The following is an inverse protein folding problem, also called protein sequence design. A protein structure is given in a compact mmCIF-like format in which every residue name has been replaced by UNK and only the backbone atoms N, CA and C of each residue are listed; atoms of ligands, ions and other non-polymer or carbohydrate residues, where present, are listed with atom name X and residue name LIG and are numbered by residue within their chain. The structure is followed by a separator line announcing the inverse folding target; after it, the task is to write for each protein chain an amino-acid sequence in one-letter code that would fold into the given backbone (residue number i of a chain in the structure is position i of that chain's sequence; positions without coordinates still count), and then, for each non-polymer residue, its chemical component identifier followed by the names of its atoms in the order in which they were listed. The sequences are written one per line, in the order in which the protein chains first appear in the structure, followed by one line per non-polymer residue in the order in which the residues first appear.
data_IF_071240962115
#
_entry.id   IF_071240962115
#
_cell.length_a   1.000
_cell.length_b   1.000
_cell.length_c   1.000
_cell.angle_alpha   90.00
_cell.angle_beta   90.00
_cell.angle_gamma   90.00
#
_symmetry.space_group_name_H-M   'P 1'
#
loop_
_entity.id
_entity.type
_entity.pdbx_description
1 polymer ?
#
# COMPACT_ATOMS: atom_id res chain seq x y z
N UNK A 1 -20.28 -14.10 -28.21
CA UNK A 1 -20.57 -14.25 -27.17
C UNK A 1 -19.91 -13.84 -25.76
N UNK A 2 -20.05 -13.45 -24.93
CA UNK A 2 -19.24 -13.11 -24.04
C UNK A 2 -19.29 -14.54 -22.88
N UNK A 3 -17.87 -14.70 -22.41
CA UNK A 3 -18.00 -16.18 -21.90
C UNK A 3 -19.23 -15.92 -20.97
N UNK A 4 -19.69 -17.25 -20.01
CA UNK A 4 -20.61 -17.15 -19.29
C UNK A 4 -19.92 -16.41 -17.96
N UNK A 5 -18.86 -16.52 -17.66
CA UNK A 5 -18.14 -16.06 -16.13
C UNK A 5 -18.06 -14.66 -16.54
N UNK A 6 -18.13 -13.80 -17.41
CA UNK A 6 -18.37 -12.73 -17.67
C UNK A 6 -19.39 -11.94 -17.39
N UNK A 7 -20.76 -12.50 -17.41
CA UNK A 7 -22.05 -12.31 -17.24
C UNK A 7 -22.53 -12.23 -15.72
N UNK A 8 -22.17 -13.48 -15.23
CA UNK A 8 -22.06 -13.70 -13.63
C UNK A 8 -21.40 -12.42 -12.87
N UNK A 9 -20.29 -12.01 -13.73
CA UNK A 9 -19.76 -10.66 -12.30
C UNK A 9 -20.62 -9.56 -12.74
N UNK A 10 -21.00 -8.86 -14.07
CA UNK A 10 -21.87 -8.26 -14.82
C UNK A 10 -23.11 -8.38 -13.92
N UNK A 11 -23.65 -8.99 -13.37
CA UNK A 11 -25.04 -9.13 -12.80
C UNK A 11 -24.95 -9.20 -11.63
N UNK A 12 -23.44 -9.57 -10.70
CA UNK A 12 -23.64 -9.26 -9.41
C UNK A 12 -23.41 -7.82 -9.14
N UNK A 13 -22.84 -7.01 -10.23
CA UNK A 13 -22.18 -5.32 -10.36
C UNK A 13 -23.57 -4.92 -10.46
N UNK A 14 -24.49 -4.92 -11.40
CA UNK A 14 -25.94 -4.71 -11.64
C UNK A 14 -26.93 -4.57 -10.09
N UNK A 15 -26.53 -5.64 -9.22
CA UNK A 15 -27.07 -6.28 -8.12
C UNK A 15 -26.50 -4.82 -7.01
N UNK A 16 -24.89 -4.70 -7.03
CA UNK A 16 -24.92 -3.99 -6.03
C UNK A 16 -25.47 -2.80 -5.84
N UNK A 17 -26.12 -2.15 -6.47
CA UNK A 17 -26.87 -0.92 -5.94
C UNK A 17 -28.68 -1.30 -5.48
N UNK A 18 -29.05 -2.11 -5.92
CA UNK A 18 -30.57 -2.79 -5.82
C UNK A 18 -30.54 -3.98 -4.25
N UNK A 19 -29.19 -4.52 -4.21
CA UNK A 19 -29.78 -5.70 -2.97
C UNK A 19 -28.01 -5.91 -2.84
N UNK A 20 -27.26 -5.17 -1.78
CA UNK A 20 -26.04 -5.44 -1.20
C UNK A 20 -25.58 -6.39 -0.78
N UNK A 21 -26.44 -7.76 0.11
CA UNK A 21 -26.18 -8.69 0.80
C UNK A 21 -26.35 -9.97 -0.57
N UNK A 22 -27.19 -9.87 -1.25
CA UNK A 22 -27.17 -10.85 -2.31
C UNK A 22 -26.29 -10.75 -3.77
N UNK A 23 -25.38 -9.49 -3.73
CA UNK A 23 -24.13 -9.24 -4.32
C UNK A 23 -23.05 -9.79 -3.46
N UNK A 24 -22.89 -9.87 -2.64
CA UNK A 24 -22.00 -10.33 -1.61
C UNK A 24 -21.89 -11.73 -1.29
N UNK A 25 -23.28 -12.64 -1.60
CA UNK A 25 -23.65 -13.68 -1.23
C UNK A 25 -22.98 -14.41 -2.82
N UNK A 26 -23.27 -13.57 -3.88
CA UNK A 26 -22.46 -13.96 -5.17
C UNK A 26 -21.09 -14.37 -5.18
N UNK A 27 -20.67 -13.05 -5.09
CA UNK A 27 -19.03 -12.90 -4.95
C UNK A 27 -18.19 -13.69 -4.00
N UNK A 28 -19.19 -13.94 -2.55
CA UNK A 28 -18.69 -14.90 -1.98
C UNK A 28 -18.35 -16.42 -2.34
N UNK A 29 -19.54 -16.48 -3.50
CA UNK A 29 -19.73 -18.16 -4.33
C UNK A 29 -18.63 -17.94 -4.92
N UNK A 30 -17.99 -16.88 -6.07
CA UNK A 30 -17.27 -16.83 -6.86
C UNK A 30 -15.78 -16.91 -6.55
N UNK A 31 -15.11 -16.34 -5.35
CA UNK A 31 -14.31 -16.54 -4.34
C UNK A 31 -14.05 -17.68 -3.50
N UNK A 32 -15.14 -18.51 -3.14
CA UNK A 32 -14.84 -20.00 -2.91
C UNK A 32 -14.00 -20.73 -3.37
N UNK A 33 -14.30 -20.84 -4.52
CA UNK A 33 -14.23 -21.66 -5.77
C UNK A 33 -12.24 -21.27 -6.31
N UNK A 34 -11.36 -21.51 -5.73
CA UNK A 34 -10.13 -21.08 -6.32
C UNK A 34 -9.94 -21.57 -7.75
N UNK A 35 -9.69 -20.43 -8.44
CA UNK A 35 -9.81 -20.46 -10.06
C UNK A 35 -8.53 -21.19 -10.47
N UNK A 36 -9.09 -22.01 -11.90
CA UNK A 36 -7.71 -22.83 -12.51
C UNK A 36 -6.80 -21.61 -12.73
N UNK A 37 -5.26 -21.90 -12.21
CA UNK A 37 -4.09 -21.09 -12.23
C UNK A 37 -3.64 -21.00 -14.03
N UNK A 38 -4.28 -22.47 -14.75
CA UNK A 38 -4.13 -22.51 -16.15
C UNK A 38 -4.50 -21.21 -17.22
N UNK A 39 -5.73 -21.11 -16.33
CA UNK A 39 -6.67 -20.16 -17.49
C UNK A 39 -6.81 -18.96 -16.92
N UNK A 40 -6.37 -18.34 -17.76
CA UNK A 40 -5.93 -16.53 -17.53
C UNK A 40 -7.61 -15.94 -17.07
N UNK A 41 -8.36 -16.79 -17.84
CA UNK A 41 -9.50 -15.93 -18.08
C UNK A 41 -10.36 -16.47 -16.76
N UNK A 42 -10.29 -17.36 -15.89
CA UNK A 42 -10.76 -17.98 -14.43
C UNK A 42 -9.84 -16.90 -13.21
N UNK A 43 -8.11 -16.76 -13.52
CA UNK A 43 -8.07 -16.14 -12.45
C UNK A 43 -8.31 -14.36 -12.89
N UNK A 44 -8.49 -14.09 -14.09
CA UNK A 44 -9.36 -12.36 -14.06
C UNK A 44 -10.50 -12.42 -13.64
N UNK A 45 -11.20 -13.71 -13.45
CA UNK A 45 -12.52 -13.51 -12.82
C UNK A 45 -12.29 -13.34 -11.06
N UNK A 46 -12.08 -13.84 -11.27
CA UNK A 46 -11.29 -14.39 -9.30
C UNK A 46 -10.76 -12.89 -8.99
N UNK A 47 -10.00 -12.34 -9.71
CA UNK A 47 -9.41 -10.80 -9.26
C UNK A 47 -10.44 -10.06 -9.11
N UNK A 48 -11.31 -9.70 -10.60
CA UNK A 48 -12.54 -8.74 -10.41
C UNK A 48 -13.60 -8.84 -9.37
N UNK A 49 -13.80 -10.49 -8.77
CA UNK A 49 -14.45 -10.76 -7.83
C UNK A 49 -14.35 -10.21 -6.74
N UNK A 50 -13.20 -10.43 -6.09
CA UNK A 50 -12.40 -10.31 -5.15
C UNK A 50 -12.13 -8.65 -5.06
N UNK A 51 -11.79 -8.13 -6.04
CA UNK A 51 -11.89 -6.44 -5.51
C UNK A 51 -13.13 -6.19 -5.93
N UNK A 52 -14.40 -6.76 -6.93
CA UNK A 52 -15.69 -5.90 -6.08
C UNK A 52 -16.32 -5.93 -4.97
N UNK A 53 -15.95 -6.93 -4.64
CA UNK A 53 -16.74 -7.85 -3.12
C UNK A 53 -15.68 -6.51 -1.68
N UNK A 54 -14.27 -6.02 -2.24
CA UNK A 54 -13.53 -5.26 -1.26
C UNK A 54 -14.13 -4.15 -1.74
N UNK A 55 -14.71 -3.84 -2.24
CA UNK A 55 -15.20 -2.18 -2.81
C UNK A 55 -16.74 -2.36 -2.32
N UNK A 56 -17.41 -3.75 -2.01
CA UNK A 56 -18.67 -3.59 -1.22
C UNK A 56 -18.11 -3.35 -0.14
N UNK A 57 -17.60 -3.92 0.59
CA UNK A 57 -17.62 -4.25 1.98
C UNK A 57 -16.83 -2.37 2.44
N UNK A 58 -15.73 -1.85 1.66
CA UNK A 58 -15.27 0.14 1.70
C UNK A 58 -16.85 0.46 1.42
N UNK A 59 -17.74 0.16 0.76
CA UNK A 59 -18.81 1.32 0.73
C UNK A 59 -20.16 0.94 1.86
N UNK A 60 -19.74 -0.10 2.51
CA UNK A 60 -20.45 -0.68 3.59
C UNK A 60 -20.18 0.15 4.64
N UNK A 61 -18.69 0.58 4.96
CA UNK A 61 -17.81 0.98 6.22
C UNK A 61 -17.61 -0.33 6.77
N UNK A 62 -17.48 -1.26 6.38
CA UNK A 62 -17.23 -2.71 6.95
C UNK A 62 -15.67 -2.89 7.18
N UNK A 63 -14.86 -2.37 7.91
CA UNK A 63 -13.32 -2.39 7.91
C UNK A 63 -12.95 -3.97 8.06
N UNK A 64 -13.55 -4.51 8.89
CA UNK A 64 -13.50 -6.08 9.80
C UNK A 64 -13.68 -7.05 8.58
N UNK A 65 -15.03 -7.07 7.67
CA UNK A 65 -15.13 -7.93 6.22
C UNK A 65 -13.96 -7.65 5.74
N UNK A 66 -13.45 -6.55 5.39
CA UNK A 66 -12.20 -6.40 4.40
C UNK A 66 -11.16 -7.01 5.07
N UNK A 67 -10.80 -6.97 5.65
CA UNK A 67 -9.50 -7.27 6.74
C UNK A 67 -9.58 -8.84 6.51
N UNK A 68 -11.08 -9.78 6.75
CA UNK A 68 -10.90 -10.79 6.99
C UNK A 68 -10.80 -11.33 5.60
N UNK A 69 -11.82 -10.61 4.46
CA UNK A 69 -11.18 -10.81 2.72
C UNK A 69 -10.07 -11.01 2.26
N UNK A 70 -9.24 -9.90 2.99
CA UNK A 70 -7.93 -9.61 2.58
C UNK A 70 -6.74 -11.13 3.10
N UNK A 71 -7.55 -11.85 4.34
CA UNK A 71 -6.90 -12.80 5.03
C UNK A 71 -7.17 -14.14 4.42
N UNK A 72 -8.27 -14.20 4.33
CA UNK A 72 -8.82 -15.71 3.21
C UNK A 72 -8.64 -16.05 2.21
N UNK A 73 -8.11 -14.84 0.79
CA UNK A 73 -7.99 -14.62 -0.50
C UNK A 73 -6.45 -15.23 -0.40
N UNK A 74 -5.68 -14.86 0.67
CA UNK A 74 -3.65 -15.44 0.67
C UNK A 74 -3.77 -16.53 0.36
N UNK A 75 -4.31 -17.59 0.95
CA UNK A 75 -4.27 -18.77 0.76
C UNK A 75 -4.33 -19.54 -1.48
N UNK A 76 -5.07 -18.65 -2.16
CA UNK A 76 -5.43 -18.73 -3.37
C UNK A 76 -4.38 -17.45 -3.87
N UNK A 77 -4.17 -16.38 -3.61
CA UNK A 77 -3.12 -15.45 -4.22
C UNK A 77 -1.47 -15.79 -3.84
N UNK A 78 -1.74 -17.25 -2.79
CA UNK A 78 -0.07 -17.68 -3.40
C UNK A 78 0.13 -18.54 -4.40
N UNK A 79 -0.84 -19.23 -4.72
CA UNK A 79 -0.78 -19.74 -6.33
C UNK A 79 -0.86 -19.16 -7.52
N UNK A 80 -0.54 -17.46 -6.95
CA UNK A 80 -0.58 -16.58 -8.30
C UNK A 80 0.58 -16.16 -8.39
N UNK A 81 0.85 -15.45 -9.85
CA UNK A 81 2.23 -14.81 -10.14
C UNK A 81 2.74 -13.48 -9.08
N UNK A 82 3.78 -13.88 -8.51
CA UNK A 82 4.31 -12.69 -7.66
C UNK A 82 3.68 -11.07 -8.20
N UNK A 83 3.68 -10.78 -9.01
CA UNK A 83 3.72 -9.58 -9.48
C UNK A 83 2.02 -9.02 -9.29
N UNK A 84 0.97 -10.53 -9.72
CA UNK A 84 -0.16 -9.79 -10.07
C UNK A 84 -0.53 -10.01 -8.20
N UNK A 85 -0.31 -11.07 -7.47
CA UNK A 85 -0.73 -10.82 -6.22
C UNK A 85 -0.25 -9.40 -5.11
N UNK A 86 1.21 -9.03 -5.29
CA UNK A 86 1.69 -7.99 -5.00
C UNK A 86 0.75 -6.43 -5.78
N UNK A 87 0.26 -6.74 -6.79
CA UNK A 87 -1.17 -5.21 -7.63
C UNK A 87 -2.20 -5.70 -6.68
N UNK A 88 -2.69 -7.56 -6.17
CA UNK A 88 -4.30 -7.47 -5.60
C UNK A 88 -3.88 -6.95 -3.97
N UNK A 89 -3.06 -7.40 -3.28
CA UNK A 89 -2.85 -7.24 -1.97
C UNK A 89 -2.92 -5.80 -2.17
N UNK A 90 -2.05 -4.41 -2.64
CA UNK A 90 -1.67 -3.38 -2.32
C UNK A 90 -3.49 -2.78 -3.06
N UNK A 91 -4.07 -2.89 -3.80
CA UNK A 91 -5.34 -2.74 -4.57
C UNK A 91 -6.19 -3.09 -3.53
N UNK A 92 -6.43 -4.36 -2.52
CA UNK A 92 -7.45 -4.26 -1.13
C UNK A 92 -7.00 -3.54 -0.02
N UNK A 93 -5.83 -3.47 0.06
CA UNK A 93 -5.50 -2.81 1.19
C UNK A 93 -5.86 -0.83 0.80
N UNK A 94 -5.60 -0.84 -0.24
CA UNK A 94 -5.79 0.78 -0.63
C UNK A 94 -7.75 0.89 -0.37
N UNK A 95 -8.55 -0.05 -0.45
CA UNK A 95 -10.03 -0.01 -0.56
C UNK A 95 -9.93 0.96 0.95
N UNK A 96 -9.53 0.60 1.87
CA UNK A 96 -9.44 1.03 3.71
C UNK A 96 -9.56 2.26 3.80
N UNK A 97 -8.60 3.19 2.74
CA UNK A 97 -8.56 4.76 2.66
C UNK A 97 -9.96 5.01 2.52
N UNK A 98 -11.11 4.87 1.87
CA UNK A 98 -12.67 5.31 2.33
C UNK A 98 -13.15 4.72 3.71
N UNK A 99 -12.32 4.16 4.65
CA UNK A 99 -13.22 3.85 6.00
C UNK A 99 -13.01 4.84 6.75
N UNK A 100 -13.68 6.11 7.10
CA UNK A 100 -13.26 6.10 8.53
C UNK A 100 -12.45 5.22 9.82
N UNK A 101 -11.97 5.97 10.98
CA UNK A 101 -11.46 5.30 11.44
C UNK A 101 -11.19 4.02 11.46
N UNK A 102 -10.37 3.52 10.56
CA UNK A 102 -10.15 2.23 10.12
C UNK A 102 -8.51 1.70 10.32
N UNK A 103 -8.00 3.19 10.66
CA UNK A 103 -6.52 2.74 10.60
C UNK A 103 -5.76 1.76 11.87
N UNK A 104 -6.07 1.51 12.90
CA UNK A 104 -5.99 0.34 14.00
C UNK A 104 -5.92 -0.95 13.21
N UNK A 105 -6.90 -1.35 12.63
CA UNK A 105 -7.37 -2.42 11.44
C UNK A 105 -6.68 -2.24 10.32
N UNK A 106 -5.81 -1.49 9.42
CA UNK A 106 -5.07 -1.14 8.56
C UNK A 106 -3.90 -1.73 9.01
N UNK A 107 -3.56 -0.91 10.71
CA UNK A 107 -2.18 -1.58 10.84
C UNK A 107 -2.23 -3.12 11.48
N UNK A 108 -2.80 -3.54 11.37
CA UNK A 108 -2.95 -5.30 12.14
C UNK A 108 -3.28 -6.00 10.42
N UNK A 109 -3.83 -5.74 9.84
CA UNK A 109 -3.84 -6.62 8.61
C UNK A 109 -2.57 -6.35 7.49
N UNK A 110 -2.09 -5.10 7.92
CA UNK A 110 -0.62 -5.09 7.25
C UNK A 110 0.02 -5.26 7.66
N UNK A 111 0.32 -5.70 9.10
CA UNK A 111 1.50 -6.50 9.94
C UNK A 111 0.83 -8.46 9.71
N UNK A 112 -0.48 -8.55 9.12
CA UNK A 112 -0.01 -10.02 9.32
C UNK A 112 -0.06 -10.03 7.77
N UNK A 113 -0.23 -9.41 6.98
CA UNK A 113 -0.01 -9.48 5.84
C UNK A 113 1.96 -9.41 5.03
N UNK A 114 2.66 -8.76 6.16
CA UNK A 114 4.16 -9.18 6.09
C UNK A 114 4.05 -10.09 6.74
N UNK A 115 4.14 -11.04 7.72
CA UNK A 115 4.27 -12.25 8.46
C UNK A 115 3.63 -13.27 7.25
N UNK A 116 2.73 -13.50 6.61
CA UNK A 116 2.27 -13.88 5.18
C UNK A 116 3.35 -13.85 4.40
N UNK A 117 3.81 -11.93 3.90
CA UNK A 117 4.28 -12.68 2.49
C UNK A 117 6.40 -12.49 2.92
N UNK A 118 6.46 -12.76 4.35
CA UNK A 118 7.64 -13.16 4.77
C UNK A 118 7.85 -14.96 5.11
N UNK A 119 6.48 -15.85 5.05
CA UNK A 119 6.70 -17.07 5.11
C UNK A 119 6.68 -17.74 3.85
N UNK A 120 5.84 -17.06 2.51
CA UNK A 120 5.78 -16.83 1.46
C UNK A 120 7.36 -16.73 0.88
N UNK A 121 8.00 -15.86 1.15
CA UNK A 121 9.15 -15.95 0.87
C UNK A 121 8.81 -14.92 -0.54
N UNK A 122 8.14 -13.64 -0.52
CA UNK A 122 7.86 -12.21 -1.48
C UNK A 122 8.45 -11.41 -0.71
N UNK A 123 9.88 -11.56 -0.85
CA UNK A 123 10.89 -10.46 -0.39
C UNK A 123 9.92 -8.54 -1.16
N UNK A 124 9.81 -8.41 -2.24
CA UNK A 124 9.47 -6.65 -2.34
C UNK A 124 8.51 -6.55 -2.19
N UNK A 125 7.17 -7.88 -2.06
CA UNK A 125 5.62 -7.28 -1.46
C UNK A 125 6.17 -7.09 -0.01
N UNK A 126 6.55 -7.77 0.85
CA UNK A 126 7.18 -7.65 2.48
C UNK A 126 7.42 -5.83 2.16
N UNK A 127 8.85 -5.42 1.80
CA UNK A 127 9.31 -4.33 1.51
C UNK A 127 7.84 -3.76 1.45
N UNK A 128 7.28 -3.41 0.54
CA UNK A 128 6.16 -2.77 0.35
C UNK A 128 4.96 -2.56 1.04
N UNK A 129 4.84 -3.55 1.56
CA UNK A 129 3.63 -3.66 3.17
C UNK A 129 4.66 -2.76 4.48
N UNK A 130 6.18 -3.09 4.17
CA UNK A 130 6.53 -2.55 5.53
C UNK A 130 6.56 -0.80 5.15
N UNK A 131 6.39 -0.53 3.78
CA UNK A 131 6.65 1.31 3.77
C UNK A 131 5.34 1.58 3.51
N UNK A 132 4.52 0.62 3.78
CA UNK A 132 2.54 1.14 4.45
C UNK A 132 2.75 0.97 5.47
N UNK A 133 3.30 0.45 6.03
CA UNK A 133 3.22 0.22 8.19
C UNK A 133 3.79 1.60 8.51
N UNK A 134 5.11 1.66 8.05
CA UNK A 134 5.58 3.04 8.12
C UNK A 134 4.61 4.26 8.17
N UNK A 135 3.95 4.29 6.84
CA UNK A 135 2.83 5.46 6.73
C UNK A 135 1.72 5.33 7.53
N UNK A 136 1.56 4.15 8.08
CA UNK A 136 0.29 4.19 9.31
C UNK A 136 0.80 3.89 10.52
N UNK A 137 2.09 3.69 10.83
CA UNK A 137 2.69 4.12 12.00
C UNK A 137 2.76 5.87 12.07
N UNK A 138 3.18 6.76 11.10
CA UNK A 138 3.05 8.23 11.19
C UNK A 138 1.99 9.15 11.69
N UNK A 139 0.91 8.36 10.75
CA UNK A 139 -0.70 8.61 11.06
C UNK A 139 -0.74 8.29 12.68
N UNK A 140 -0.80 7.04 12.80
CA UNK A 140 -0.57 7.11 14.60
C UNK A 140 0.10 7.49 15.11
N UNK A 141 1.14 8.70 15.20
CA UNK A 141 2.25 9.45 15.74
C UNK A 141 3.07 8.44 16.69
N UNK A 142 3.25 7.11 15.71
CA UNK A 142 3.89 5.91 16.26
C UNK A 142 5.44 6.21 15.89
N UNK A 143 5.83 6.91 16.00
CA UNK A 143 7.07 7.47 14.88
C UNK A 143 7.96 6.58 15.33
N UNK A 144 8.77 6.04 16.90
CA UNK A 144 9.96 5.25 17.30
C UNK A 144 10.08 3.90 16.79
N UNK A 145 8.26 3.36 16.43
CA UNK A 145 8.10 2.20 15.77
C UNK A 145 8.08 2.53 13.81
N UNK A 146 7.83 3.23 13.65
CA UNK A 146 8.16 3.81 12.10
C UNK A 146 9.78 3.70 12.10
N UNK A 147 10.43 4.64 13.05
CA UNK A 147 12.17 4.48 12.75
C UNK A 147 12.60 3.32 12.40
N UNK A 148 12.34 2.37 13.86
CA UNK A 148 12.67 0.75 13.59
C UNK A 148 12.56 0.10 12.19
N UNK A 149 11.56 0.19 11.68
CA UNK A 149 10.88 0.06 10.47
C UNK A 149 11.58 0.42 9.43
N UNK A 150 11.75 1.77 9.22
CA UNK A 150 12.81 2.35 8.91
C UNK A 150 14.15 1.90 8.35
N UNK A 151 14.63 2.07 9.66
CA UNK A 151 16.29 1.51 9.58
C UNK A 151 16.51 -0.04 9.27
N UNK A 152 15.71 -0.96 9.22
CA UNK A 152 15.85 -2.32 8.92
C UNK A 152 15.38 -2.29 6.91
N UNK A 153 14.27 -1.57 6.74
CA UNK A 153 14.69 -1.41 4.93
C UNK A 153 15.58 -0.67 4.71
N UNK A 154 16.21 0.17 5.31
CA UNK A 154 17.07 0.99 4.33
C UNK A 154 18.46 0.05 4.48
N UNK A 155 19.03 -0.77 5.03
CA UNK A 155 19.99 -1.82 5.06
C UNK A 155 19.50 -2.67 4.09
N UNK A 156 17.91 -3.46 3.90
CA UNK A 156 18.13 -4.12 2.61
C UNK A 156 17.92 -3.51 1.52
N UNK A 157 17.37 -2.20 1.25
CA UNK A 157 17.03 -1.10 0.19
C UNK A 157 18.38 -1.23 -0.81
N UNK A 158 19.51 -0.38 0.11
CA UNK A 158 20.36 0.11 -0.33
C UNK A 158 21.28 -1.13 -1.06
N UNK A 159 21.01 -2.10 -0.75
CA UNK A 159 21.80 -3.26 -1.78
C UNK A 159 20.82 -3.52 -2.86
N UNK A 160 20.02 -3.35 -2.86
CA UNK A 160 19.23 -3.54 -4.57
C UNK A 160 19.41 -2.12 -5.42
N UNK A 161 18.87 -2.31 -6.59
CA UNK A 161 18.54 -2.06 -7.41
C UNK A 161 17.37 -0.90 -8.28
N UNK A 162 16.18 -1.02 -7.26
CA UNK A 162 15.27 -0.41 -7.21
C UNK A 162 15.45 0.77 -6.40
N UNK A 163 15.60 2.04 -6.27
CA UNK A 163 15.91 3.40 -5.99
C UNK A 163 14.61 3.78 -5.77
N UNK A 164 13.33 3.31 -6.36
CA UNK A 164 12.40 3.84 -6.00
C UNK A 164 11.85 4.37 -4.67
N UNK A 165 12.08 2.77 -4.44
CA UNK A 165 11.19 2.43 -2.91
C UNK A 165 12.35 3.24 -1.90
N UNK A 166 13.92 3.20 -2.41
CA UNK A 166 14.83 3.56 -1.60
C UNK A 166 14.36 4.86 -1.47
N UNK A 167 14.11 5.76 -2.27
CA UNK A 167 14.06 7.09 -2.14
C UNK A 167 12.46 7.33 -1.03
N UNK A 168 11.97 6.91 -1.41
CA UNK A 168 10.50 6.68 -0.42
C UNK A 168 10.91 7.05 0.40
N UNK A 169 11.88 5.68 0.94
CA UNK A 169 11.71 5.27 2.06
C UNK A 169 12.48 6.16 3.53
N UNK A 170 14.00 6.97 2.52
CA UNK A 170 14.42 7.77 2.92
C UNK A 170 13.97 9.46 3.37
N UNK A 171 12.85 9.63 2.27
CA UNK A 171 12.04 10.93 2.84
C UNK A 171 11.29 10.00 4.19
N UNK A 172 10.47 9.47 3.83
CA UNK A 172 9.75 8.96 5.22
C UNK A 172 10.33 8.99 6.28
N UNK A 173 12.47 8.79 6.34
CA UNK A 173 12.89 9.04 7.60
C UNK A 173 13.21 10.34 7.78
N UNK A 174 13.31 11.01 6.54
CA UNK A 174 13.70 12.64 6.80
C UNK A 174 12.24 13.13 7.76
N UNK A 175 11.18 12.97 7.44
CA UNK A 175 9.91 13.19 7.89
C UNK A 175 9.89 13.00 8.92
N UNK A 176 9.98 11.66 9.61
CA UNK A 176 9.59 11.49 10.99
C UNK A 176 10.61 11.69 12.06
N UNK A 177 12.17 11.81 11.37
CA UNK A 177 13.30 12.72 12.32
C UNK A 177 12.86 14.01 12.34
N UNK A 178 12.24 14.91 11.50
CA UNK A 178 11.88 16.21 11.77
C UNK A 178 10.83 16.51 12.50
N UNK A 179 9.63 15.40 12.41
CA UNK A 179 8.65 15.80 13.33
C UNK A 179 8.74 15.19 15.03
N UNK A 180 10.19 14.62 15.29
CA UNK A 180 10.82 14.24 16.12
C UNK A 180 11.75 15.22 16.84
N UNK A 181 11.72 16.70 16.34
CA UNK A 181 12.69 17.46 16.44
C UNK A 181 14.28 17.43 16.06
N UNK A 182 14.37 16.31 15.12
CA UNK A 182 15.92 15.97 15.16
C UNK A 182 16.33 16.37 13.96
N UNK A 183 16.09 17.96 13.22
CA UNK A 183 16.25 18.59 12.02
C UNK A 183 17.41 17.81 11.55
N UNK A 184 18.80 17.78 12.43
CA UNK A 184 19.93 17.47 11.64
C UNK A 184 19.66 16.16 10.92
N UNK A 185 19.39 15.00 11.58
CA UNK A 185 19.00 14.13 11.02
C UNK A 185 18.13 14.14 10.13
N UNK A 186 17.36 14.66 10.09
CA UNK A 186 16.19 15.01 9.14
C UNK A 186 16.96 15.44 7.60
N UNK A 187 17.72 16.49 7.93
CA UNK A 187 18.05 17.30 6.99
C UNK A 187 19.13 15.85 6.02
N UNK A 188 20.26 15.07 7.22
CA UNK A 188 20.99 13.74 6.38
C UNK A 188 20.36 12.94 5.28
N UNK A 189 19.06 12.49 6.28
CA UNK A 189 18.37 12.04 5.16
C UNK A 189 17.95 11.82 4.02
N UNK A 190 17.22 13.54 4.23
CA UNK A 190 16.61 14.34 2.94
C UNK A 190 17.86 14.32 1.63
N UNK A 191 19.00 15.11 2.30
CA UNK A 191 20.02 14.80 1.31
C UNK A 191 20.40 13.27 0.59
N UNK A 192 20.32 12.35 1.68
CA UNK A 192 20.47 10.95 0.43
C UNK A 192 19.24 10.81 0.13
N UNK A 193 17.42 10.90 0.21
CA UNK A 193 16.96 10.70 -0.54
C UNK A 193 16.84 11.88 -1.89
N UNK A 194 17.62 12.97 -2.27
CA UNK A 194 17.74 13.57 -2.96
C UNK A 194 18.69 13.07 -3.66
N UNK A 195 20.23 12.77 -3.45
CA UNK A 195 21.04 12.35 -4.27
C UNK A 195 20.48 10.94 -4.90
N UNK A 196 19.74 9.92 -4.37
CA UNK A 196 18.87 8.96 -4.78
C UNK A 196 18.03 9.04 -6.07
N UNK A 197 17.55 9.91 -5.70
CA UNK A 197 16.40 10.50 -6.43
C UNK A 197 17.14 11.20 -8.14
N UNK A 198 18.29 12.09 -8.04
CA UNK A 198 19.13 12.04 -9.22
C UNK A 198 19.38 11.66 -10.09
N UNK A 199 19.68 9.87 -9.39
CA UNK A 199 19.85 8.60 -10.14
C UNK A 199 18.80 7.91 -11.23
N UNK A 200 17.54 8.57 -11.02
CA UNK A 200 16.46 7.91 -11.65
C UNK A 200 15.29 8.79 -11.71
N UNK A 201 14.51 8.74 -12.93
CA UNK A 201 13.35 9.86 -13.33
C UNK A 201 12.61 9.58 -11.61
N UNK A 202 12.19 10.48 -11.40
CA UNK A 202 11.50 10.47 -10.12
C UNK A 202 10.00 10.99 -10.76
N UNK A 203 8.90 10.09 -10.28
CA UNK A 203 7.62 10.45 -10.41
C UNK A 203 7.06 11.89 -9.89
N UNK A 204 6.27 12.82 -9.95
CA UNK A 204 6.24 14.16 -9.79
C UNK A 204 5.79 13.82 -8.09
N UNK A 205 4.57 12.66 -7.67
CA UNK A 205 4.09 12.83 -6.46
C UNK A 205 5.16 12.69 -5.76
N UNK A 206 5.94 12.02 -5.91
CA UNK A 206 7.49 11.53 -4.98
C UNK A 206 8.58 12.40 -4.83
N UNK A 207 8.95 13.38 -6.03
CA UNK A 207 9.63 14.44 -6.38
C UNK A 207 8.60 15.98 -5.29
N UNK A 208 7.33 16.23 -5.81
CA UNK A 208 7.06 16.87 -4.82
C UNK A 208 6.99 17.10 -3.34
N UNK A 209 6.94 15.56 -2.92
CA UNK A 209 7.43 15.36 -1.20
C UNK A 209 8.73 15.64 -1.21
N UNK A 210 9.57 15.49 -2.11
CA UNK A 210 11.16 16.03 -1.86
C UNK A 210 11.61 17.64 -1.65
N UNK A 211 10.38 18.05 -2.18
CA UNK A 211 10.59 19.46 -2.36
C UNK A 211 9.66 19.94 -1.25
N UNK A 212 8.70 19.43 -0.45
CA UNK A 212 8.04 19.96 -0.03
C UNK A 212 8.66 19.87 1.79
N UNK A 213 9.38 18.71 1.70
CA UNK A 213 10.28 18.56 3.14
C UNK A 213 11.61 19.14 2.93
N UNK A 214 12.42 19.49 1.62
CA UNK A 214 12.98 20.64 1.52
C UNK A 214 12.66 21.99 1.91
N UNK A 215 11.24 22.71 1.36
CA UNK A 215 10.78 23.66 2.11
C UNK A 215 10.50 23.98 3.41
N UNK A 216 10.37 22.63 4.05
CA UNK A 216 10.26 22.63 6.08
C UNK A 216 10.69 22.56 6.71
N UNK A 217 12.34 22.18 6.20
CA UNK A 217 13.40 21.74 6.45
C UNK A 217 14.43 23.28 6.31
N UNK A 218 13.92 24.06 5.77
CA UNK A 218 14.73 25.43 5.21
C UNK A 218 13.82 26.19 6.40
N UNK A 219 12.70 26.31 5.81
CA UNK A 219 11.51 26.84 7.09
C UNK A 219 12.15 27.14 8.52
N UNK A 220 12.41 26.08 9.06
CA UNK A 220 12.87 25.68 10.63
C UNK A 220 14.03 26.45 10.54
N UNK A 221 15.10 26.68 9.51
CA UNK A 221 16.50 27.19 9.83
C UNK A 221 16.48 28.86 9.62
N UNK A 222 15.03 28.84 9.47
CA UNK A 222 14.52 30.58 9.49
C UNK A 222 14.91 31.01 7.74
N UNK A 223 15.55 30.13 6.60
CA UNK A 223 15.53 30.58 5.23
C UNK A 223 14.61 30.40 4.58
N UNK A 224 13.44 31.05 5.01
CA UNK A 224 12.04 31.20 4.25
C UNK A 224 12.52 31.59 2.80
N UNK A 225 13.55 32.50 2.07
CA UNK A 225 13.78 32.27 0.81
C UNK A 225 13.91 31.02 0.13
N UNK A 226 14.87 30.49 0.58
CA UNK A 226 14.87 28.84 0.08
C UNK A 226 13.60 28.15 -0.31
N UNK A 227 13.10 28.05 1.42
CA UNK A 227 12.08 27.52 1.38
C UNK A 227 10.73 28.07 0.89
N UNK A 228 10.50 29.20 0.21
CA UNK A 228 9.69 29.60 -0.90
C UNK A 228 10.03 28.62 -2.43
N UNK A 229 11.29 28.67 -2.56
CA UNK A 229 11.53 27.98 -3.49
C UNK A 229 11.43 26.76 -3.74
N UNK A 230 11.28 26.03 -2.69
CA UNK A 230 10.60 24.79 -2.77
C UNK A 230 9.69 24.41 -2.70
N UNK A 231 8.54 25.46 -2.30
CA UNK A 231 7.41 25.28 -1.79
C UNK A 231 6.05 26.13 -3.15
N UNK A 232 6.86 26.15 -4.61
CA UNK A 232 6.34 26.16 -5.86
C UNK A 232 7.08 25.50 -6.63
#
# INVERSE_FOLDING_TARGET
MLPEDSIRILDAKKVIKSDPKNAEAQFMQIISQPPSVTSDAAVREYETALISLGQLYKDQNSPNQLADLISTSRAVLSSFAKAKTAKLVRQLLDLFHGIPNSTDIQVTVTKSCIQWATSERRGFLRQNLEVRLVKLHMIKAAYYEALILINSLLKELKRLDDKLVLVEVQLLESRVYHVLGNTSKGRAALTSARTSAASIYTPPLLQAGLDLQSGKLHAEDKDFSTAFSYFI
#
